data_IF_202585384406
#
_entry.id   IF_202585384406
#
_cell.length_a   1.000
_cell.length_b   1.000
_cell.length_c   1.000
_cell.angle_alpha   90.00
_cell.angle_beta   90.00
_cell.angle_gamma   90.00
#
_symmetry.space_group_name_H-M   'P 1'
#
loop_
_entity.id
_entity.type
_entity.pdbx_description
1 polymer ?
#
# COMPACT_ATOMS: atom_id res chain seq x y z
N UNK A 1 -6.91 -16.49 19.13
CA UNK A 1 -7.22 -14.84 19.98
C UNK A 1 -7.57 -14.11 18.34
N UNK A 2 -8.38 -13.59 18.00
CA UNK A 2 -7.97 -12.78 17.04
C UNK A 2 -7.49 -11.42 17.50
N UNK A 3 -6.67 -10.60 16.65
CA UNK A 3 -6.03 -9.42 16.98
C UNK A 3 -6.82 -8.35 17.56
N UNK A 4 -6.79 -7.31 18.28
CA UNK A 4 -7.87 -6.34 18.73
C UNK A 4 -7.68 -5.30 17.45
N UNK A 5 -8.65 -4.70 17.31
CA UNK A 5 -9.13 -3.35 16.20
C UNK A 5 -7.57 -2.67 15.91
N UNK A 6 -6.74 -2.10 17.29
CA UNK A 6 -5.78 -1.14 17.29
C UNK A 6 -4.67 -2.29 16.67
N UNK A 7 -4.18 -3.50 16.94
CA UNK A 7 -3.46 -3.92 16.42
C UNK A 7 -3.47 -4.24 15.33
N UNK A 8 -4.46 -4.80 14.44
CA UNK A 8 -4.74 -4.67 13.28
C UNK A 8 -4.63 -2.96 12.40
N UNK A 9 -5.20 -2.38 13.14
CA UNK A 9 -4.84 -0.75 12.23
C UNK A 9 -3.13 -0.69 12.59
N UNK A 10 -2.86 -1.21 13.17
CA UNK A 10 -0.73 -0.76 13.87
C UNK A 10 0.11 -1.97 12.69
N UNK A 11 -0.79 -3.08 12.35
CA UNK A 11 -0.32 -3.84 11.16
C UNK A 11 -0.31 -3.37 10.13
N UNK A 12 -1.19 -2.80 9.72
CA UNK A 12 -1.62 -2.02 8.36
C UNK A 12 -0.71 -0.58 8.21
N UNK A 13 -0.58 -0.26 9.52
CA UNK A 13 0.43 1.17 9.09
C UNK A 13 1.65 0.43 9.16
N UNK A 14 1.80 -0.48 9.44
CA UNK A 14 3.29 -0.95 9.82
C UNK A 14 3.65 -1.10 7.57
N UNK A 15 2.77 -2.18 7.53
CA UNK A 15 2.29 -2.28 5.92
C UNK A 15 2.45 -1.33 5.14
N UNK A 16 2.14 -0.08 5.52
CA UNK A 16 2.46 1.15 4.10
C UNK A 16 3.64 1.75 4.20
N UNK A 17 4.78 1.23 5.37
CA UNK A 17 5.77 1.52 5.43
C UNK A 17 6.66 0.72 4.43
N UNK A 18 6.50 -0.42 4.75
CA UNK A 18 6.85 -1.21 3.24
C UNK A 18 6.79 -0.76 1.77
N UNK A 19 5.32 0.07 1.49
CA UNK A 19 4.80 0.13 0.35
C UNK A 19 5.75 1.19 -0.12
N UNK A 20 5.74 1.93 0.69
CA UNK A 20 6.95 3.41 0.03
C UNK A 20 8.15 2.78 -0.13
N UNK A 21 8.62 2.36 0.70
CA UNK A 21 10.16 1.21 0.40
C UNK A 21 10.23 0.51 -0.97
N UNK A 22 9.19 -0.39 -1.30
CA UNK A 22 9.04 -1.09 -2.45
C UNK A 22 8.74 -0.05 -4.08
N UNK A 23 7.70 1.25 -3.43
CA UNK A 23 7.83 1.73 -4.75
C UNK A 23 8.95 2.91 -5.10
N UNK A 24 10.05 3.31 -3.81
CA UNK A 24 10.69 3.83 -4.32
C UNK A 24 12.36 3.24 -5.02
N UNK A 25 12.06 1.64 -4.43
CA UNK A 25 12.80 0.84 -5.36
C UNK A 25 12.52 0.27 -6.67
N UNK A 26 11.66 0.44 -7.16
CA UNK A 26 11.11 0.55 -8.60
C UNK A 26 11.39 1.73 -9.09
N UNK A 27 11.37 3.09 -8.36
CA UNK A 27 11.34 4.25 -9.42
C UNK A 27 12.83 4.04 -9.47
N UNK A 28 14.33 3.55 -8.25
CA UNK A 28 15.31 4.10 -8.81
C UNK A 28 15.86 2.94 -9.43
N UNK A 29 15.46 2.12 -9.76
CA UNK A 29 15.51 0.71 -11.16
C UNK A 29 14.85 0.98 -11.83
N UNK A 30 13.83 1.51 -12.28
CA UNK A 30 13.35 2.31 -13.62
C UNK A 30 14.07 3.25 -14.08
N UNK A 31 14.75 4.05 -13.14
CA UNK A 31 16.01 5.34 -13.38
C UNK A 31 17.37 4.31 -14.29
N UNK A 32 17.34 3.72 -13.58
CA UNK A 32 18.58 3.01 -13.94
C UNK A 32 18.70 2.01 -15.33
N UNK A 33 17.31 1.54 -15.90
CA UNK A 33 16.72 0.55 -17.10
C UNK A 33 17.40 1.58 -18.40
N UNK A 34 17.78 0.64 -19.02
CA UNK A 34 18.17 1.09 -20.37
C UNK A 34 17.39 0.54 -21.30
N UNK A 35 16.45 -0.76 -21.04
CA UNK A 35 15.65 -1.53 -21.75
C UNK A 35 14.39 -0.24 -22.12
N UNK A 36 13.83 -0.01 -23.07
CA UNK A 36 12.61 1.26 -23.08
C UNK A 36 11.53 1.17 -23.07
N UNK A 37 11.52 -0.26 -23.77
CA UNK A 37 10.21 -1.12 -23.49
C UNK A 37 10.23 -1.57 -21.92
N UNK A 38 10.98 -2.47 -21.49
CA UNK A 38 10.61 -2.22 -20.02
C UNK A 38 10.16 -1.23 -19.25
N UNK A 39 11.10 -0.30 -19.24
CA UNK A 39 10.84 0.99 -18.42
C UNK A 39 9.45 1.61 -18.82
N UNK A 40 9.13 1.03 -19.77
CA UNK A 40 7.19 2.09 -20.75
C UNK A 40 6.69 0.92 -19.68
N UNK A 41 6.41 -0.35 -19.87
CA UNK A 41 5.31 -1.46 -19.05
C UNK A 41 5.83 -0.87 -17.95
N UNK A 42 6.83 -0.53 -17.33
CA UNK A 42 6.55 -0.37 -16.04
C UNK A 42 5.92 1.09 -15.61
N UNK A 43 5.93 2.01 -16.34
CA UNK A 43 5.67 3.27 -15.98
C UNK A 43 3.74 3.13 -16.67
N UNK A 44 3.69 2.40 -17.47
CA UNK A 44 2.14 2.38 -17.76
C UNK A 44 1.53 1.80 -15.89
N UNK A 45 2.11 0.30 -16.13
CA UNK A 45 1.67 -0.29 -14.84
C UNK A 45 1.50 1.18 -13.65
N UNK A 46 2.80 1.21 -13.16
CA UNK A 46 2.87 2.22 -12.60
C UNK A 46 1.70 3.57 -12.19
N UNK A 47 2.08 4.13 -13.34
CA UNK A 47 0.59 4.77 -13.76
C UNK A 47 -0.90 4.72 -13.41
N UNK A 48 -1.20 3.25 -13.72
CA UNK A 48 -2.56 2.61 -13.52
C UNK A 48 -2.84 2.35 -12.09
N UNK A 49 -1.30 2.39 -11.66
CA UNK A 49 -2.03 2.41 -10.09
C UNK A 49 -2.21 3.38 -9.13
N UNK A 50 -1.83 4.57 -9.80
CA UNK A 50 -1.50 5.70 -8.55
C UNK A 50 -2.68 6.26 -8.42
N UNK A 51 -4.03 5.93 -9.15
CA UNK A 51 -5.87 5.98 -8.45
C UNK A 51 -5.72 5.35 -7.28
N UNK A 52 -5.29 3.99 -6.95
CA UNK A 52 -5.35 3.05 -6.06
C UNK A 52 -4.64 3.40 -5.05
N UNK A 53 -3.39 3.92 -5.44
CA UNK A 53 -2.28 4.48 -4.46
C UNK A 53 -3.39 5.55 -4.05
N UNK A 54 -3.37 6.58 -4.37
CA UNK A 54 -4.19 7.69 -3.68
C UNK A 54 -4.89 7.26 -2.99
N UNK A 55 -6.03 6.47 -3.16
CA UNK A 55 -7.17 5.97 -2.49
C UNK A 55 -6.47 5.04 -1.13
N UNK A 56 -5.62 4.59 -1.29
CA UNK A 56 -4.69 4.02 -0.16
C UNK A 56 -4.45 5.15 0.74
N UNK A 57 -3.59 5.88 0.33
CA UNK A 57 -2.95 7.14 1.35
C UNK A 57 -4.39 7.70 1.95
N UNK A 58 -4.97 7.92 1.33
CA UNK A 58 -6.64 8.83 2.10
C UNK A 58 -7.04 7.78 3.00
N UNK A 59 -6.94 6.41 2.54
CA UNK A 59 -7.95 5.07 3.49
C UNK A 59 -6.93 5.66 4.92
N UNK A 60 -5.64 5.37 4.67
CA UNK A 60 -5.12 5.25 5.47
C UNK A 60 -4.66 6.21 6.61
N UNK A 61 -4.68 7.86 6.26
CA UNK A 61 -4.67 8.97 7.05
C UNK A 61 -6.29 8.72 8.12
N UNK A 62 -7.83 8.05 7.15
CA UNK A 62 -8.60 7.60 8.36
C UNK A 62 -8.42 6.89 8.97
N UNK A 63 -7.52 5.99 8.58
CA UNK A 63 -7.09 4.77 9.87
C UNK A 63 -6.64 4.98 11.10
N UNK A 64 -5.49 5.97 10.93
CA UNK A 64 -4.49 6.78 11.49
C UNK A 64 -5.52 7.61 12.66
N UNK A 65 -6.56 8.16 12.04
CA UNK A 65 -7.49 8.92 12.85
C UNK A 65 -8.62 8.07 13.90
N UNK A 66 -9.25 6.78 13.38
CA UNK A 66 -9.86 6.01 13.94
C UNK A 66 -9.11 5.07 14.80
N UNK A 67 -7.21 4.96 14.90
CA UNK A 67 -6.98 4.22 15.78
C UNK A 67 -6.87 5.07 17.18
N UNK A 68 -7.01 6.12 17.22
CA UNK A 68 -6.66 7.00 18.51
C UNK A 68 -7.87 6.78 19.01
N UNK A 69 -8.82 6.69 18.21
CA UNK A 69 -10.49 6.79 19.05
C UNK A 69 -11.15 5.75 19.13
N UNK A 70 -10.84 4.57 18.68
CA UNK A 70 -10.66 2.83 18.60
C UNK A 70 -9.87 2.66 20.64
N UNK A 71 -9.04 3.34 20.22
CA UNK A 71 -8.07 2.96 22.07
C UNK A 71 -8.43 3.93 22.99
N UNK A 72 -9.24 4.67 22.62
CA UNK A 72 -9.76 5.88 23.80
C UNK A 72 -11.29 5.30 23.85
N UNK A 73 -11.87 4.60 23.07
CA UNK A 73 -13.02 3.51 23.19
C UNK A 73 -14.39 4.68 22.86
N UNK A 74 -14.21 5.16 21.59
CA UNK A 74 -15.40 6.03 21.20
C UNK A 74 -15.43 5.46 19.73
N UNK A 75 -14.93 4.66 19.36
CA UNK A 75 -15.04 4.18 17.92
C UNK A 75 -15.36 2.35 18.36
N UNK A 76 -16.20 1.68 17.27
CA UNK A 76 -16.50 0.71 17.20
C UNK A 76 -15.73 -0.49 16.25
N UNK A 77 -14.67 -1.51 15.98
CA UNK A 77 -14.17 -2.11 15.06
C UNK A 77 -15.30 -2.26 13.53
N UNK A 78 -16.13 -2.12 14.14
CA UNK A 78 -17.65 -2.74 13.04
C UNK A 78 -17.49 -1.14 12.42
N UNK A 79 -17.18 -0.02 12.65
CA UNK A 79 -17.52 1.25 12.33
C UNK A 79 -16.41 1.65 11.30
N UNK A 80 -15.11 0.59 11.49
CA UNK A 80 -13.72 0.88 10.79
C UNK A 80 -13.49 -0.17 9.34
N UNK A 81 -14.50 -1.24 9.72
CA UNK A 81 -13.78 -2.56 9.32
C UNK A 81 -13.68 -2.88 7.87
N UNK A 82 -14.51 -1.61 7.36
CA UNK A 82 -15.51 -1.34 5.94
C UNK A 82 -13.85 -0.74 5.25
N UNK A 83 -13.43 0.51 6.57
CA UNK A 83 -12.34 1.53 5.33
C UNK A 83 -10.72 0.47 5.72
N UNK A 84 -10.74 -0.58 6.55
CA UNK A 84 -9.61 -1.12 7.15
C UNK A 84 -9.77 -2.55 5.74
N UNK A 85 -10.82 -2.74 5.58
CA UNK A 85 -10.75 -4.14 4.25
C UNK A 85 -10.24 -3.18 3.30
N UNK A 86 -10.92 -2.18 2.47
CA UNK A 86 -10.83 -1.23 1.20
C UNK A 86 -8.86 -1.21 1.13
N UNK A 87 -8.44 -0.80 2.54
CA UNK A 87 -7.03 -0.40 2.38
C UNK A 87 -6.34 -1.31 2.48
N UNK A 88 -6.83 -2.84 3.12
CA UNK A 88 -5.81 -3.74 2.44
C UNK A 88 -5.78 -4.25 1.37
N UNK A 89 -7.47 -4.36 0.47
CA UNK A 89 -7.42 -5.06 -0.41
C UNK A 89 -6.52 -3.92 -1.58
N UNK A 90 -6.41 -2.37 -1.25
CA UNK A 90 -6.01 -1.89 -2.35
C UNK A 90 -4.41 -2.33 -1.84
N UNK A 91 -3.78 -2.20 -0.72
CA UNK A 91 -2.23 -2.44 -0.58
C UNK A 91 -1.88 -3.15 -1.24
N UNK A 92 -2.93 -4.62 -0.78
CA UNK A 92 -2.23 -5.82 -1.66
C UNK A 92 -2.06 -5.86 -3.12
N UNK A 93 -3.20 -5.29 -3.35
CA UNK A 93 -3.25 -4.99 -5.14
C UNK A 93 -1.68 -3.95 -5.37
N UNK A 94 -1.34 -3.30 -5.09
CA UNK A 94 -0.55 -2.28 -4.70
C UNK A 94 0.65 -2.91 -4.98
N UNK A 95 1.10 -3.96 -3.56
CA UNK A 95 2.32 -4.84 -3.53
C UNK A 95 2.46 -5.65 -4.90
N UNK A 96 1.36 -6.35 -4.95
CA UNK A 96 1.65 -6.88 -6.54
C UNK A 96 2.08 -6.92 -7.43
N UNK A 97 1.30 -5.22 -7.56
CA UNK A 97 2.01 -4.47 -8.76
C UNK A 97 3.63 -3.92 -8.86
N UNK A 98 3.94 -3.51 -7.85
CA UNK A 98 5.49 -3.14 -7.42
C UNK A 98 6.14 -4.48 -7.46
N UNK A 99 6.19 -5.50 -7.20
CA UNK A 99 6.86 -7.11 -7.12
C UNK A 99 6.92 -6.94 -8.67
N UNK A 100 5.67 -6.98 -9.20
CA UNK A 100 5.57 -7.07 -10.70
C UNK A 100 6.42 -6.04 -11.61
N UNK A 101 6.63 -4.81 -11.26
CA UNK A 101 7.79 -3.89 -11.73
C UNK A 101 9.13 -4.44 -11.46
N UNK A 102 9.30 -4.74 -10.75
CA UNK A 102 10.38 -4.93 -10.04
C UNK A 102 10.95 -6.27 -10.53
N UNK A 103 9.69 -7.04 -11.24
CA UNK A 103 10.44 -8.21 -12.19
C UNK A 103 10.45 -8.48 -13.23
N UNK A 104 9.49 -7.30 -13.80
CA UNK A 104 9.38 -6.52 -15.15
C UNK A 104 11.23 -5.72 -15.53
N UNK A 105 11.71 -5.46 -14.36
CA UNK A 105 12.89 -4.84 -14.11
C UNK A 105 14.83 -5.89 -14.01
N UNK A 106 14.05 -6.94 -13.89
CA UNK A 106 14.85 -7.90 -13.26
C UNK A 106 15.39 -7.81 -11.76
N UNK A 107 15.22 -7.00 -11.16
CA UNK A 107 15.28 -6.42 -9.61
C UNK A 107 14.11 -7.52 -8.97
N UNK A 108 15.52 -8.39 -7.36
CA UNK A 108 14.83 -8.54 -6.95
C UNK A 108 14.24 -7.97 -5.86
N UNK A 109 12.69 -8.83 -5.16
CA UNK A 109 12.25 -7.54 -4.18
C UNK A 109 12.79 -7.84 -2.82
#
# INVERSE_FOLDING_TARGET
MAPKPAERIEAALDKSKNFDSLRDKVKDALNSEQDKDKANRVKVKMSDSEATRTKCQSLLSKLEASCNDVTGGNLYWNDIESTFNEYSAGIDELDSTYRDCLDILGVKP
#
